data_IF_526197026096
#
_entry.id   IF_526197026096
#
_cell.length_a   1.000
_cell.length_b   1.000
_cell.length_c   1.000
_cell.angle_alpha   90.00
_cell.angle_beta   90.00
_cell.angle_gamma   90.00
#
_symmetry.space_group_name_H-M   'P 1'
#
loop_
_entity.id
_entity.type
_entity.pdbx_description
1 polymer ?
#
# COMPACT_ATOMS: atom_id res chain seq x y z
N UNK A 1 -26.30 -37.25 0.56
CA UNK A 1 -27.48 -35.90 0.06
C UNK A 1 -27.02 -34.56 0.68
N UNK A 2 -27.12 -34.29 1.60
CA UNK A 2 -27.10 -32.61 2.02
C UNK A 2 -25.49 -32.42 2.35
N UNK A 3 -24.90 -33.24 2.32
CA UNK A 3 -23.11 -33.23 2.79
C UNK A 3 -22.19 -33.34 1.09
N UNK A 4 -22.97 -33.60 0.02
CA UNK A 4 -22.54 -34.07 -1.19
C UNK A 4 -22.64 -32.22 -2.12
N UNK A 5 -23.51 -31.41 -1.64
CA UNK A 5 -23.60 -30.32 -2.25
C UNK A 5 -23.17 -29.31 -1.74
N UNK A 6 -22.21 -29.13 -0.43
CA UNK A 6 -21.53 -28.34 0.19
C UNK A 6 -20.33 -28.43 -0.29
N UNK A 7 -19.62 -29.78 -0.43
CA UNK A 7 -18.47 -29.93 -0.82
C UNK A 7 -18.14 -29.40 -2.77
N UNK A 8 -19.35 -29.53 -3.56
CA UNK A 8 -19.17 -28.94 -4.79
C UNK A 8 -18.98 -27.40 -5.19
N UNK A 9 -19.16 -26.34 -4.19
CA UNK A 9 -19.19 -25.31 -4.74
C UNK A 9 -18.56 -24.37 -3.61
N UNK A 10 -17.73 -24.64 -2.52
CA UNK A 10 -16.98 -24.50 -2.20
C UNK A 10 -15.78 -23.71 -2.16
N UNK A 11 -15.13 -24.91 -2.96
CA UNK A 11 -13.34 -25.27 -3.36
C UNK A 11 -13.16 -24.55 -4.29
N UNK A 12 -14.28 -24.07 -5.70
CA UNK A 12 -13.61 -23.92 -6.89
C UNK A 12 -13.03 -22.27 -7.28
N UNK A 13 -13.31 -21.61 -6.96
CA UNK A 13 -13.41 -19.40 -7.01
C UNK A 13 -11.93 -19.49 -6.06
N UNK A 14 -11.76 -19.49 -5.27
CA UNK A 14 -11.32 -18.86 -4.04
C UNK A 14 -9.75 -19.45 -4.09
N UNK A 15 -9.95 -21.28 -3.91
CA UNK A 15 -8.74 -21.87 -3.84
C UNK A 15 -8.21 -21.39 -5.01
N UNK A 16 -8.86 -21.53 -6.32
CA UNK A 16 -7.65 -20.88 -7.75
C UNK A 16 -7.71 -19.64 -7.68
N UNK A 17 -8.12 -18.72 -6.50
CA UNK A 17 -7.00 -17.32 -6.87
C UNK A 17 -6.31 -17.34 -5.61
N UNK A 18 -6.26 -18.49 -4.65
CA UNK A 18 -4.76 -18.66 -3.79
C UNK A 18 -4.17 -19.71 -4.57
N UNK A 19 -3.99 -20.26 -5.30
CA UNK A 19 -3.16 -21.09 -5.99
C UNK A 19 -2.87 -19.88 -7.35
N UNK A 20 -3.27 -19.14 -7.53
CA UNK A 20 -2.75 -18.32 -8.85
C UNK A 20 -1.90 -16.57 -7.96
N UNK A 21 -1.91 -16.90 -7.29
CA UNK A 21 -1.06 -15.79 -6.44
C UNK A 21 -0.08 -16.46 -6.03
N UNK A 22 0.35 -17.89 -5.59
CA UNK A 22 1.61 -18.55 -5.09
C UNK A 22 2.59 -18.58 -6.06
N UNK A 23 2.22 -18.74 -7.54
CA UNK A 23 3.81 -18.15 -8.68
C UNK A 23 3.73 -16.92 -8.73
N UNK A 24 3.07 -15.72 -7.83
CA UNK A 24 3.72 -14.40 -8.21
C UNK A 24 3.97 -13.99 -7.34
N UNK A 25 4.21 -15.04 -5.62
CA UNK A 25 4.33 -14.65 -4.58
C UNK A 25 6.00 -15.40 -4.46
N UNK A 26 6.27 -15.84 -5.34
CA UNK A 26 7.78 -16.46 -5.63
C UNK A 26 8.63 -15.40 -6.68
N UNK A 27 8.11 -14.74 -7.40
CA UNK A 27 8.68 -13.61 -8.09
C UNK A 27 9.53 -12.67 -6.66
N UNK A 28 9.54 -12.86 -5.49
CA UNK A 28 10.19 -12.14 -4.46
C UNK A 28 11.27 -12.60 -3.38
N UNK A 29 12.03 -13.42 -4.34
CA UNK A 29 13.35 -13.86 -3.72
C UNK A 29 14.48 -13.47 -5.04
N UNK A 30 14.97 -12.23 -5.44
CA UNK A 30 16.12 -12.33 -5.73
C UNK A 30 16.56 -11.16 -4.49
N UNK A 31 17.68 -11.93 -3.48
CA UNK A 31 18.45 -12.01 -2.43
C UNK A 31 19.42 -10.86 -3.13
N UNK A 32 18.74 -9.19 -2.78
CA UNK A 32 19.89 -8.19 -2.91
C UNK A 32 20.29 -8.22 -1.94
N UNK A 33 21.97 -7.96 -1.89
CA UNK A 33 22.79 -8.04 -1.19
C UNK A 33 22.92 -7.13 -0.02
N UNK A 34 22.27 -5.72 -0.38
CA UNK A 34 22.72 -3.98 0.17
C UNK A 34 21.55 -3.75 0.16
N UNK A 35 20.64 -3.71 1.42
CA UNK A 35 19.35 -3.49 1.68
C UNK A 35 19.17 -2.71 3.02
N UNK A 36 18.67 -1.22 2.73
CA UNK A 36 18.78 -1.15 3.71
C UNK A 36 16.59 -1.04 4.04
N UNK A 37 16.58 -1.59 5.72
CA UNK A 37 15.51 -1.60 5.79
C UNK A 37 14.91 -0.39 7.16
N UNK A 38 14.16 0.18 6.58
CA UNK A 38 13.57 1.43 7.65
C UNK A 38 12.45 1.59 8.13
N UNK A 39 12.65 0.93 9.40
CA UNK A 39 11.14 0.71 10.04
C UNK A 39 11.39 1.87 10.88
N UNK A 40 9.68 2.04 11.00
CA UNK A 40 9.51 3.69 11.61
C UNK A 40 9.42 3.50 13.16
N UNK A 41 9.71 4.69 13.49
CA UNK A 41 10.04 4.96 15.46
C UNK A 41 9.54 5.65 16.03
N UNK A 42 9.46 7.07 14.76
CA UNK A 42 9.30 8.23 15.59
C UNK A 42 7.61 8.82 15.55
N UNK A 43 7.77 9.49 14.17
CA UNK A 43 6.56 10.11 13.70
C UNK A 43 6.14 9.39 12.25
N UNK A 44 5.15 8.43 11.98
CA UNK A 44 4.29 8.44 10.31
C UNK A 44 3.43 8.93 10.42
N UNK A 45 2.51 9.56 9.71
CA UNK A 45 1.47 10.24 9.36
C UNK A 45 1.15 9.86 7.57
N UNK A 46 -0.11 9.43 7.74
CA UNK A 46 -0.87 8.93 6.52
C UNK A 46 -1.86 10.42 6.11
N UNK A 47 -2.10 10.57 5.10
CA UNK A 47 -3.44 11.63 4.33
C UNK A 47 -3.71 10.84 2.51
N UNK A 48 -5.06 10.45 3.08
CA UNK A 48 -5.17 10.27 1.51
C UNK A 48 -6.70 10.91 1.15
N UNK A 49 -7.06 11.18 0.17
CA UNK A 49 -7.92 11.65 -0.63
C UNK A 49 -8.43 10.63 -1.36
N UNK A 50 -9.78 10.21 -1.96
CA UNK A 50 -10.16 9.27 -2.70
C UNK A 50 -11.41 10.21 -3.41
N UNK A 51 -12.00 9.38 -4.80
CA UNK A 51 -13.01 9.74 -5.24
C UNK A 51 -13.40 8.35 -5.96
N UNK A 52 -14.56 8.04 -5.79
CA UNK A 52 -15.18 7.03 -6.94
C UNK A 52 -16.41 7.46 -7.80
N UNK A 53 -16.56 7.76 -8.90
CA UNK A 53 -17.62 7.72 -9.74
C UNK A 53 -18.33 6.38 -10.48
N UNK A 54 -19.82 6.66 -10.80
CA UNK A 54 -20.08 5.71 -11.85
C UNK A 54 -19.90 5.74 -13.28
N UNK A 55 -19.52 4.71 -14.17
CA UNK A 55 -19.06 4.46 -15.39
C UNK A 55 -20.79 4.41 -16.11
N UNK A 56 -21.15 4.10 -15.87
CA UNK A 56 -22.79 4.09 -16.38
C UNK A 56 -23.67 4.65 -15.74
N UNK A 57 -24.67 5.14 -15.90
CA UNK A 57 -26.61 5.55 -15.22
C UNK A 57 -26.60 3.54 -15.00
N UNK A 58 -26.73 3.23 -15.76
CA UNK A 58 -27.30 1.27 -15.87
C UNK A 58 -26.30 0.68 -14.96
N UNK A 59 -25.41 0.75 -14.59
CA UNK A 59 -24.37 -0.37 -13.92
C UNK A 59 -24.17 0.59 -12.65
N UNK A 60 -24.45 0.42 -11.44
CA UNK A 60 -24.27 0.91 -9.98
C UNK A 60 -22.82 0.50 -9.65
N UNK A 61 -22.59 -1.11 -9.77
CA UNK A 61 -21.37 -1.55 -9.30
C UNK A 61 -20.03 -1.13 -10.51
N UNK A 62 -20.02 -0.65 -11.38
CA UNK A 62 -18.72 -0.09 -12.23
C UNK A 62 -18.39 1.14 -11.50
N UNK A 63 -16.78 1.05 -11.74
CA UNK A 63 -16.72 2.45 -11.08
C UNK A 63 -14.81 2.96 -11.37
N UNK A 64 -15.01 4.12 -11.57
CA UNK A 64 -13.72 4.94 -11.92
C UNK A 64 -13.27 5.14 -10.54
N UNK A 65 -12.24 5.33 -9.50
CA UNK A 65 -11.33 5.29 -8.93
C UNK A 65 -10.01 6.19 -8.82
N UNK A 66 -10.52 7.51 -8.21
CA UNK A 66 -8.79 8.34 -8.42
C UNK A 66 -9.04 8.22 -6.64
N UNK A 67 -7.23 7.97 -6.79
CA UNK A 67 -6.73 8.35 -5.48
C UNK A 67 -5.37 9.39 -5.25
N UNK A 68 -5.44 9.87 -4.55
CA UNK A 68 -4.13 10.48 -3.80
C UNK A 68 -3.80 10.14 -2.76
N UNK A 69 -2.37 9.82 -2.51
CA UNK A 69 -2.12 9.46 -0.78
C UNK A 69 -0.68 10.47 -0.63
N UNK A 70 -0.28 10.42 0.76
CA UNK A 70 1.13 11.28 1.39
C UNK A 70 1.24 10.32 2.48
N UNK A 71 2.62 9.49 2.14
CA UNK A 71 3.08 8.83 3.40
C UNK A 71 4.27 9.72 3.77
N UNK A 72 4.46 10.02 5.08
CA UNK A 72 5.80 10.88 5.72
C UNK A 72 5.73 9.79 6.78
N UNK A 73 7.51 9.42 7.05
CA UNK A 73 8.06 8.94 8.20
C UNK A 73 9.53 9.42 8.33
N UNK A 74 9.38 9.65 9.44
CA UNK A 74 11.18 9.59 9.88
C UNK A 74 11.65 8.38 10.91
N UNK A 75 12.83 8.41 10.95
CA UNK A 75 13.30 6.80 11.18
C UNK A 75 14.76 7.63 11.92
N UNK A 76 15.23 6.85 12.75
CA UNK A 76 16.82 6.77 13.21
C UNK A 76 17.30 5.23 13.43
N UNK A 77 18.25 4.95 12.95
CA UNK A 77 19.10 3.65 12.55
C UNK A 77 20.48 3.59 13.20
N UNK A 78 20.55 2.51 13.77
CA UNK A 78 22.02 2.80 14.38
C UNK A 78 22.56 1.45 13.51
N UNK A 79 23.50 1.68 12.63
CA UNK A 79 24.60 1.07 12.08
C UNK A 79 26.06 0.31 12.92
N UNK A 80 25.82 -0.91 13.03
CA UNK A 80 26.32 -1.41 13.72
C UNK A 80 27.90 -1.54 13.72
N UNK A 81 29.13 -1.64 14.01
CA UNK A 81 30.48 -1.65 13.57
C UNK A 81 30.67 -2.71 12.61
N UNK A 82 31.75 -2.49 11.52
CA UNK A 82 31.87 -3.61 11.23
C UNK A 82 30.63 -3.98 9.47
N UNK A 83 29.51 -3.46 9.88
CA UNK A 83 28.45 -2.89 8.73
C UNK A 83 29.20 -1.76 7.73
N UNK A 84 28.71 -2.12 6.46
CA UNK A 84 28.56 -1.58 5.39
C UNK A 84 27.64 -1.62 4.52
N UNK A 85 27.00 -0.33 4.34
CA UNK A 85 25.54 -0.48 3.65
C UNK A 85 25.94 0.75 2.18
N UNK A 86 25.64 0.06 1.20
CA UNK A 86 26.46 0.62 0.09
C UNK A 86 24.95 0.57 -0.89
N UNK A 87 24.52 2.21 -1.03
CA UNK A 87 23.79 2.22 -1.92
C UNK A 87 24.20 3.38 -3.11
N UNK A 88 23.83 2.98 -4.10
CA UNK A 88 23.84 4.13 -5.24
C UNK A 88 25.34 5.12 -5.32
N UNK A 89 25.85 5.97 -4.77
CA UNK A 89 26.73 6.48 -4.90
C UNK A 89 27.36 7.32 -3.37
N UNK A 90 26.85 6.74 -2.20
CA UNK A 90 27.43 6.80 -0.62
C UNK A 90 27.52 5.13 -0.29
N UNK A 91 28.44 5.20 0.66
CA UNK A 91 29.11 3.72 1.30
C UNK A 91 28.44 4.42 2.69
N UNK A 92 27.78 4.09 4.17
CA UNK A 92 27.61 4.38 5.29
C UNK A 92 28.19 3.29 5.63
N UNK A 93 29.44 3.23 6.60
CA UNK A 93 30.07 2.73 7.74
C UNK A 93 29.91 2.28 8.85
N UNK A 94 29.45 1.63 9.36
CA UNK A 94 29.10 1.49 11.07
C UNK A 94 30.86 1.57 12.01
N UNK A 95 30.37 1.82 12.94
CA UNK A 95 29.81 2.55 14.17
C UNK A 95 29.16 4.23 13.63
N UNK A 96 27.92 3.93 13.63
CA UNK A 96 27.10 5.50 13.22
C UNK A 96 25.77 5.13 13.54
N UNK A 97 24.65 6.32 13.22
CA UNK A 97 23.37 6.99 13.81
C UNK A 97 23.21 7.41 12.05
N UNK A 98 21.80 7.03 11.59
CA UNK A 98 21.38 7.38 10.32
C UNK A 98 19.87 7.82 11.06
N UNK A 99 19.92 8.98 10.57
CA UNK A 99 18.39 9.38 10.32
C UNK A 99 17.89 9.87 9.26
N UNK A 100 16.82 9.17 8.60
CA UNK A 100 16.41 9.41 7.87
C UNK A 100 14.77 10.37 7.56
N UNK A 101 14.73 10.55 6.78
CA UNK A 101 12.94 11.28 6.44
C UNK A 101 12.65 10.86 4.81
N UNK A 102 11.78 10.07 5.20
CA UNK A 102 10.48 9.78 3.72
C UNK A 102 9.57 10.63 3.57
N UNK A 103 9.61 11.22 2.29
CA UNK A 103 8.06 11.35 1.63
C UNK A 103 7.46 10.81 0.44
N UNK A 104 6.27 10.01 0.46
CA UNK A 104 6.33 9.26 -0.47
C UNK A 104 5.04 9.57 -0.50
N UNK A 105 4.68 10.25 -1.69
CA UNK A 105 3.00 10.50 -2.76
C UNK A 105 3.13 9.71 -3.67
N UNK A 106 1.30 8.94 -3.86
CA UNK A 106 1.24 8.41 -4.88
C UNK A 106 -0.44 8.85 -5.53
N UNK A 107 0.09 8.90 -6.76
CA UNK A 107 -1.31 9.61 -7.23
C UNK A 107 -2.14 7.79 -8.10
N UNK A 108 -3.40 7.68 -8.06
CA UNK A 108 -4.04 6.63 -9.02
C UNK A 108 -4.93 6.67 -9.48
N UNK A 109 -5.15 6.05 -10.70
CA UNK A 109 -6.35 6.34 -11.57
C UNK A 109 -6.86 4.63 -11.68
N UNK A 110 -7.90 3.86 -11.56
CA UNK A 110 -8.48 2.60 -11.63
C UNK A 110 -9.35 2.70 -11.84
N UNK A 111 -10.01 1.22 -12.48
CA UNK A 111 -11.36 0.87 -13.13
C UNK A 111 -11.67 -0.04 -12.08
N UNK A 112 -12.72 -0.49 -11.34
CA UNK A 112 -13.24 -1.87 -10.93
C UNK A 112 -14.79 -1.79 -10.38
N UNK A 113 -14.90 -2.47 -9.40
CA UNK A 113 -16.47 -3.21 -9.32
C UNK A 113 -16.51 -2.64 -7.21
N UNK A 114 -17.70 -2.65 -7.11
CA UNK A 114 -18.06 -2.77 -5.81
C UNK A 114 -19.16 -3.67 -6.07
N UNK A 115 -19.21 -4.63 -5.46
CA UNK A 115 -20.61 -5.47 -5.33
C UNK A 115 -20.88 -5.57 -4.09
N UNK A 116 -22.57 -6.16 -3.63
CA UNK A 116 -22.87 -6.60 -2.68
C UNK A 116 -22.73 -8.03 -2.57
N UNK A 117 -21.54 -8.92 -1.54
CA UNK A 117 -21.16 -10.30 -1.32
C UNK A 117 -22.07 -10.47 -0.33
N UNK A 118 -22.74 -12.28 -0.60
CA UNK A 118 -22.97 -13.05 0.44
C UNK A 118 -24.56 -13.26 1.43
N UNK A 119 -24.59 -12.14 1.99
CA UNK A 119 -25.54 -11.41 2.88
C UNK A 119 -25.87 -9.71 2.86
N UNK A 120 -27.12 -9.73 2.94
CA UNK A 120 -27.42 -7.87 3.67
C UNK A 120 -26.73 -7.54 4.27
N UNK A 121 -25.82 -5.89 3.71
CA UNK A 121 -25.00 -5.26 4.27
C UNK A 121 -23.20 -5.65 4.08
N UNK A 122 -22.72 -6.83 3.64
CA UNK A 122 -21.09 -7.06 3.31
C UNK A 122 -21.26 -5.77 1.83
N UNK A 123 -20.17 -5.77 1.30
CA UNK A 123 -19.78 -5.39 0.36
C UNK A 123 -18.10 -5.94 0.40
N UNK A 124 -17.78 -6.25 -1.22
CA UNK A 124 -16.75 -6.39 -2.38
C UNK A 124 -15.95 -5.10 -3.21
N UNK A 125 -14.73 -4.48 -2.65
CA UNK A 125 -14.44 -3.60 -3.70
C UNK A 125 -12.71 -3.73 -4.36
N UNK A 126 -12.99 -4.16 -5.72
CA UNK A 126 -12.09 -4.85 -6.70
C UNK A 126 -11.88 -3.82 -7.70
N UNK A 127 -10.41 -3.40 -7.37
CA UNK A 127 -10.00 -1.93 -8.49
C UNK A 127 -8.48 -2.49 -9.01
N UNK A 128 -8.21 -2.26 -10.23
CA UNK A 128 -6.99 -2.13 -10.74
C UNK A 128 -6.43 -1.13 -11.74
N UNK A 129 -5.32 -0.39 -12.06
CA UNK A 129 -5.15 0.68 -13.05
C UNK A 129 -4.02 1.07 -12.68
N UNK A 130 -3.74 1.95 -13.09
CA UNK A 130 -1.84 3.20 -12.70
C UNK A 130 -2.16 3.65 -11.60
N UNK A 131 -0.73 3.33 -11.22
CA UNK A 131 -0.09 4.78 -10.30
C UNK A 131 0.78 5.60 -10.62
N UNK A 132 1.23 6.62 -10.17
CA UNK A 132 2.30 7.07 -10.49
C UNK A 132 2.64 7.28 -8.63
N UNK A 133 4.26 7.15 -8.14
CA UNK A 133 4.17 7.70 -6.81
C UNK A 133 5.86 8.16 -7.10
N UNK A 134 6.27 9.30 -6.40
CA UNK A 134 7.13 10.15 -6.34
C UNK A 134 7.76 9.67 -4.98
N UNK A 135 8.86 9.02 -4.49
CA UNK A 135 9.42 8.64 -3.46
C UNK A 135 10.80 9.38 -3.33
N UNK A 136 10.67 9.83 -2.39
CA UNK A 136 12.12 11.13 -1.50
C UNK A 136 12.29 10.82 -0.12
N UNK A 137 13.66 10.33 -0.45
CA UNK A 137 14.24 9.90 1.22
C UNK A 137 15.24 10.76 1.33
N UNK A 138 15.69 11.71 2.73
CA UNK A 138 17.02 12.68 2.81
C UNK A 138 17.49 11.64 4.28
N UNK A 139 18.61 10.99 3.91
CA UNK A 139 19.33 10.60 5.03
C UNK A 139 20.49 11.73 5.17
N UNK A 140 21.02 11.54 6.66
CA UNK A 140 21.76 12.43 7.32
C UNK A 140 22.28 11.40 8.67
N UNK A 141 23.80 11.36 8.66
CA UNK A 141 24.65 10.58 9.50
C UNK A 141 25.48 11.29 10.40
N UNK A 142 25.51 10.61 11.53
CA UNK A 142 26.12 11.51 13.05
C UNK A 142 27.33 11.51 12.04
N UNK A 143 28.21 11.31 11.25
CA UNK A 143 29.38 11.56 10.52
C UNK A 143 29.52 12.80 10.04
N UNK A 144 28.13 13.37 9.56
CA UNK A 144 27.91 14.52 8.69
C UNK A 144 27.69 14.25 7.47
N UNK A 145 27.81 13.03 6.36
CA UNK A 145 27.43 12.73 5.09
C UNK A 145 25.61 12.75 5.50
N UNK A 146 25.33 13.64 4.01
CA UNK A 146 23.71 14.09 3.62
C UNK A 146 24.18 13.24 2.20
N UNK A 147 23.03 12.36 2.22
CA UNK A 147 22.08 11.79 1.10
C UNK A 147 21.15 11.96 0.79
N UNK A 148 20.68 11.86 -0.40
CA UNK A 148 19.05 11.54 -0.62
C UNK A 148 18.45 11.18 -1.86
N UNK A 149 17.88 10.36 -2.11
CA UNK A 149 16.63 9.45 -3.25
C UNK A 149 15.56 10.24 -3.69
N UNK A 150 15.74 10.57 -4.82
CA UNK A 150 14.14 11.42 -5.49
C UNK A 150 13.90 10.51 -6.56
N UNK A 151 13.08 9.98 -6.87
CA UNK A 151 12.44 8.64 -7.59
C UNK A 151 11.19 9.08 -7.75
N UNK A 152 10.85 8.84 -9.51
CA UNK A 152 9.35 8.98 -9.51
C UNK A 152 9.07 7.85 -10.59
N UNK A 153 8.23 7.00 -10.48
CA UNK A 153 7.88 5.79 -10.79
C UNK A 153 6.61 5.63 -11.51
N UNK A 154 6.18 4.83 -12.27
CA UNK A 154 4.74 4.35 -12.62
C UNK A 154 4.40 2.69 -12.24
N UNK A 155 3.49 2.72 -11.91
CA UNK A 155 3.69 1.29 -11.52
C UNK A 155 2.02 0.32 -12.09
N UNK A 156 1.72 -0.62 -12.11
CA UNK A 156 0.59 -1.45 -11.75
C UNK A 156 -0.11 -1.31 -10.89
N UNK A 157 -1.40 -0.78 -10.51
CA UNK A 157 -1.95 -0.73 -9.54
C UNK A 157 -3.05 -1.62 -8.77
N UNK A 158 -3.17 -2.16 -7.90
CA UNK A 158 -4.60 -2.96 -7.43
C UNK A 158 -5.21 -2.53 -6.16
N UNK A 159 -6.43 -2.74 -5.98
CA UNK A 159 -6.77 -2.02 -4.52
C UNK A 159 -8.16 -3.29 -4.14
N UNK A 160 -8.20 -3.49 -3.35
CA UNK A 160 -9.50 -4.88 -2.55
C UNK A 160 -9.86 -4.19 -1.54
N UNK A 161 -10.87 -4.46 -1.05
CA UNK A 161 -11.52 -3.86 -0.06
C UNK A 161 -12.71 -5.15 -0.04
N UNK A 162 -12.48 -5.25 1.60
CA UNK A 162 -14.38 -6.19 2.35
C UNK A 162 -14.05 -5.35 3.53
N UNK A 163 -15.93 -4.97 3.12
CA UNK A 163 -16.27 -3.83 4.55
C UNK A 163 -17.52 -4.66 4.61
N UNK A 164 -18.29 -3.96 5.97
CA UNK A 164 -19.51 -4.39 6.31
C UNK A 164 -19.99 -2.90 6.69
N UNK A 165 -21.36 -2.50 6.48
CA UNK A 165 -22.52 -1.71 7.27
C UNK A 165 -22.55 -2.08 8.73
N UNK A 166 -21.89 -1.52 9.45
CA UNK A 166 -22.55 -2.06 11.03
C UNK A 166 -23.46 -1.37 10.79
N UNK A 167 -24.15 0.72 10.90
CA UNK A 167 -25.15 1.31 10.87
C UNK A 167 -25.17 2.20 9.52
N UNK A 168 -26.27 2.73 9.28
CA UNK A 168 -26.08 3.19 7.63
C UNK A 168 -24.94 4.30 7.56
N UNK A 169 -24.27 4.93 8.44
CA UNK A 169 -23.47 6.10 8.53
C UNK A 169 -22.14 5.48 9.15
N UNK A 170 -22.10 4.10 9.12
CA UNK A 170 -20.56 3.39 9.90
C UNK A 170 -20.33 2.29 9.31
N UNK A 171 -19.54 2.61 8.52
CA UNK A 171 -18.80 0.93 8.07
C UNK A 171 -17.55 0.83 8.26
N UNK A 172 -17.42 -0.69 8.39
CA UNK A 172 -15.91 -0.85 9.42
C UNK A 172 -15.09 -2.32 8.13
N UNK A 173 -14.42 -2.96 7.98
CA UNK A 173 -13.26 -3.37 7.12
C UNK A 173 -11.97 -3.62 6.80
N UNK A 174 -11.33 -4.22 6.40
CA UNK A 174 -9.80 -4.33 5.92
C UNK A 174 -10.22 -4.09 4.33
N UNK A 175 -9.26 -3.00 3.83
CA UNK A 175 -8.51 -3.37 2.42
C UNK A 175 -7.14 -3.80 3.10
N UNK A 176 -6.57 -3.44 0.84
CA UNK A 176 -5.04 -3.91 0.45
C UNK A 176 -4.92 -3.63 -0.52
N UNK A 177 -4.05 -2.87 -0.64
CA UNK A 177 -3.47 -2.23 -1.86
C UNK A 177 -1.94 -2.30 -2.45
N UNK A 178 -1.87 -2.84 -3.59
CA UNK A 178 -0.56 -3.10 -3.63
C UNK A 178 -0.20 -2.24 -5.24
N UNK A 179 1.28 -2.02 -5.34
CA UNK A 179 1.42 -0.91 -6.73
C UNK A 179 3.22 -1.83 -6.82
N UNK A 180 3.15 -2.20 -8.41
CA UNK A 180 4.36 -2.66 -8.55
C UNK A 180 5.10 -2.56 -10.35
N UNK A 181 6.07 -1.77 -10.32
CA UNK A 181 7.04 -1.25 -11.52
C UNK A 181 7.33 -2.41 -12.58
N UNK A 182 8.64 -2.11 -13.26
CA UNK A 182 9.20 -3.34 -13.58
C UNK A 182 10.82 -3.47 -12.93
N UNK A 183 10.91 -2.23 -12.21
CA UNK A 183 11.93 -2.89 -11.40
C UNK A 183 11.68 -3.57 -9.74
N UNK A 184 10.68 -3.78 -9.85
CA UNK A 184 9.68 -4.49 -9.22
C UNK A 184 9.59 -3.43 -7.57
N UNK A 185 9.74 -2.19 -7.83
CA UNK A 185 9.24 -1.26 -7.31
C UNK A 185 8.01 -0.94 -6.89
N UNK A 186 7.58 -0.53 -5.69
CA UNK A 186 6.21 -0.12 -5.53
C UNK A 186 5.12 -0.21 -3.79
N UNK A 187 4.31 -0.39 -4.01
CA UNK A 187 3.51 -0.07 -2.39
C UNK A 187 3.08 -1.46 -1.88
N UNK A 188 3.00 -1.75 -0.97
CA UNK A 188 2.15 -2.71 -0.10
C UNK A 188 1.46 -2.08 0.95
N UNK A 189 0.32 -1.85 0.95
CA UNK A 189 -0.92 -1.70 1.85
C UNK A 189 -2.07 -2.61 2.59
N UNK A 190 -2.10 -2.63 3.91
CA UNK A 190 -2.65 -3.70 4.53
C UNK A 190 -3.65 -2.40 5.57
N UNK A 191 -4.95 -2.18 5.58
CA UNK A 191 -5.52 -1.49 6.31
C UNK A 191 -6.64 -2.15 6.88
N UNK A 192 -6.80 -1.70 8.32
CA UNK A 192 -8.07 -2.11 9.06
C UNK A 192 -8.92 -0.79 9.27
N UNK A 193 -10.28 -0.51 9.33
CA UNK A 193 -10.56 0.78 8.78
C UNK A 193 -11.65 0.97 9.17
N UNK A 194 -12.67 1.76 9.79
CA UNK A 194 -13.96 2.50 10.15
C UNK A 194 -14.21 3.97 9.42
N UNK A 195 -15.09 3.58 8.74
CA UNK A 195 -15.81 4.75 7.96
C UNK A 195 -16.69 5.58 8.26
N UNK A 196 -17.08 6.78 8.72
CA UNK A 196 -18.09 7.25 9.35
C UNK A 196 -18.59 8.35 7.88
N UNK A 197 -20.33 8.64 7.66
CA UNK A 197 -20.57 9.42 7.06
C UNK A 197 -21.44 10.37 7.49
N UNK A 198 -20.76 11.46 7.95
CA UNK A 198 -21.42 12.46 8.57
C UNK A 198 -22.25 13.24 7.69
N UNK A 199 -22.23 13.52 6.00
CA UNK A 199 -22.84 14.29 5.52
C UNK A 199 -22.84 13.47 4.10
N UNK A 200 -23.82 13.50 3.29
CA UNK A 200 -24.18 12.65 1.80
C UNK A 200 -23.36 12.76 1.46
N UNK A 201 -22.24 13.44 0.52
CA UNK A 201 -21.49 13.81 0.30
C UNK A 201 -19.65 13.39 0.99
N UNK A 202 -19.19 13.16 2.37
CA UNK A 202 -18.35 13.03 2.97
C UNK A 202 -18.21 11.61 3.74
N UNK A 203 -17.44 11.13 3.29
CA UNK A 203 -16.97 9.63 4.04
C UNK A 203 -15.24 10.01 4.84
N UNK A 204 -15.98 9.94 5.61
CA UNK A 204 -14.18 10.33 6.88
C UNK A 204 -14.10 8.88 7.04
N UNK A 205 -13.48 8.25 6.50
CA UNK A 205 -12.42 7.28 6.84
C UNK A 205 -11.09 7.04 7.84
N UNK A 206 -10.96 6.54 9.31
CA UNK A 206 -10.15 6.54 10.05
C UNK A 206 -9.69 4.94 10.07
N UNK A 207 -8.51 4.53 10.52
CA UNK A 207 -8.00 3.57 10.83
C UNK A 207 -6.44 2.74 11.62
N UNK A 208 -6.12 1.93 11.28
CA UNK A 208 -4.60 1.67 11.58
C UNK A 208 -4.24 0.80 9.96
N UNK A 209 -3.04 1.41 9.54
CA UNK A 209 -2.47 1.15 7.99
C UNK A 209 -0.86 0.61 8.55
N UNK A 210 -0.64 -0.52 7.62
CA UNK A 210 0.92 -1.42 7.85
C UNK A 210 0.75 -0.99 5.94
N UNK A 211 2.37 -0.54 6.03
CA UNK A 211 2.85 0.81 4.62
C UNK A 211 3.76 0.03 4.54
N UNK A 212 4.29 -0.72 3.37
CA UNK A 212 5.57 -0.92 2.86
C UNK A 212 6.08 0.06 1.28
N UNK A 213 7.11 0.40 1.43
CA UNK A 213 7.34 0.95 0.23
C UNK A 213 8.44 -0.14 -0.36
N UNK A 214 8.37 -1.09 -2.20
CA UNK A 214 10.17 -1.24 -1.80
C UNK A 214 10.31 -0.40 -2.81
N UNK A 215 11.57 0.05 -3.08
CA UNK A 215 12.35 0.88 -3.77
C UNK A 215 13.86 0.00 -4.46
N UNK A 216 14.23 -0.23 -5.35
CA UNK A 216 14.93 -1.34 -5.82
C UNK A 216 15.81 -0.32 -7.14
N UNK A 217 16.71 -0.31 -7.05
CA UNK A 217 18.15 0.30 -8.03
C UNK A 217 17.50 -0.48 -9.53
N UNK A 218 17.88 -0.75 -10.70
CA UNK A 218 17.56 -1.14 -12.10
C UNK A 218 18.32 -2.21 -12.52
N UNK A 219 19.49 -2.44 -11.83
CA UNK A 219 20.01 -3.58 -11.25
C UNK A 219 19.90 -4.60 -10.27
N UNK A 220 18.68 -4.04 -9.65
CA UNK A 220 18.05 -5.09 -8.44
C UNK A 220 19.58 -5.29 -7.62
N UNK A 221 21.01 -4.69 -7.51
CA UNK A 221 21.22 -5.42 -6.34
C UNK A 221 21.66 -4.81 -4.83
N UNK A 222 20.71 -3.04 -5.00
CA UNK A 222 20.49 -2.37 -4.02
C UNK A 222 19.01 -2.36 -3.66
N UNK A 223 18.73 -1.57 -2.53
CA UNK A 223 17.35 -1.68 -2.13
C UNK A 223 16.95 -0.64 -0.97
N UNK A 224 15.96 0.13 -0.82
CA UNK A 224 15.33 0.90 0.37
C UNK A 224 14.44 0.30 0.40
N UNK A 225 13.96 -0.18 1.55
CA UNK A 225 12.77 -0.92 2.11
C UNK A 225 12.24 0.32 3.16
N UNK A 226 11.09 0.81 2.82
CA UNK A 226 10.41 1.56 3.86
C UNK A 226 8.75 1.38 4.67
N UNK A 227 9.26 0.90 5.70
CA UNK A 227 8.03 -0.07 6.70
C UNK A 227 7.57 1.21 7.51
N UNK A 228 6.44 1.53 7.38
CA UNK A 228 5.43 2.56 8.29
C UNK A 228 4.33 2.05 8.35
N UNK A 229 4.16 2.17 10.32
CA UNK A 229 3.05 1.35 10.42
C UNK A 229 2.33 2.85 11.36
N UNK A 230 0.84 2.72 11.64
CA UNK A 230 0.41 4.07 12.27
C UNK A 230 -0.85 4.11 12.06
N UNK A 231 -2.03 4.92 12.45
CA UNK A 231 -2.99 5.33 12.34
C UNK A 231 -3.53 6.32 11.13
N UNK A 232 -4.27 6.25 10.35
CA UNK A 232 -4.71 7.40 9.14
C UNK A 232 -5.81 7.84 9.37
N UNK A 233 -6.30 8.68 8.24
CA UNK A 233 -7.18 9.49 7.84
C UNK A 233 -7.50 9.81 6.24
N UNK A 234 -8.55 9.12 6.04
CA UNK A 234 -8.88 9.36 4.58
C UNK A 234 -10.31 10.21 4.36
N UNK A 235 -10.09 10.52 3.44
CA UNK A 235 -11.33 11.53 3.13
C UNK A 235 -11.93 10.61 1.52
N UNK A 236 -12.66 10.28 1.44
CA UNK A 236 -13.69 9.73 0.37
C UNK A 236 -15.27 10.89 0.23
N UNK A 237 -14.68 11.45 -0.82
CA UNK A 237 -15.64 12.49 -1.91
C UNK A 237 -16.30 11.62 -2.94
N UNK A 238 -17.70 11.04 -2.78
CA UNK A 238 -18.38 10.34 -3.82
C UNK A 238 -19.25 11.19 -4.76
N UNK A 239 -19.31 11.37 -5.85
CA UNK A 239 -19.37 11.83 -6.72
C UNK A 239 -21.45 11.16 -7.58
#
# INVERSE_FOLDING_TARGET
MLRDIAMKYFYSPILRLIVLTTPLIQLVACSSTNVINLEGSDTTRFKDVQTSFRVSSEDETQRIKLRLSETKGEFSQDIADGKVVEFENFNLVGPDQVQSKADLTMASISYGRIDQALREKFYLSAFAGISRTNFEIDMESASGLSTGVRKRSFEVYVDLAIYREVLPYLTGGLAAAFSRNLTLSGVTEWEAFFGFIPYKHIHIIGGYRWFKYDYFTEDFDSGIIVELNGPFIKLDLPF
#
